data_IF_417649318070
#
_entry.id   IF_417649318070
#
_cell.length_a   1.000
_cell.length_b   1.000
_cell.length_c   1.000
_cell.angle_alpha   90.00
_cell.angle_beta   90.00
_cell.angle_gamma   90.00
#
_symmetry.space_group_name_H-M   'P 1'
#
loop_
_entity.id
_entity.type
_entity.pdbx_description
1 polymer ?
#
# COMPACT_ATOMS: atom_id res chain seq x y z
N UNK A 1 -3.20 4.06 0.78
CA UNK A 1 -3.51 2.97 -0.31
C UNK A 1 -3.16 3.90 -1.43
N UNK A 2 -2.48 4.03 -1.97
CA UNK A 2 -2.69 4.40 -3.49
C UNK A 2 -3.18 3.52 -4.72
N UNK A 3 -4.30 3.20 -4.33
CA UNK A 3 -4.80 2.12 -5.51
C UNK A 3 -5.41 3.48 -6.32
N UNK A 4 -4.87 2.77 -7.95
CA UNK A 4 -5.71 3.24 -9.29
C UNK A 4 -7.37 3.31 -9.39
N UNK A 5 -7.49 2.98 -8.21
CA UNK A 5 -9.27 3.06 -8.35
C UNK A 5 -9.82 3.45 -7.02
N UNK A 6 -9.05 3.77 -6.11
CA UNK A 6 -9.49 5.17 -5.28
C UNK A 6 -11.16 3.92 -4.46
N UNK A 7 -10.82 2.93 -4.21
CA UNK A 7 -11.64 2.17 -3.51
C UNK A 7 -10.94 1.73 -1.83
N UNK A 8 -12.18 2.22 -1.17
CA UNK A 8 -12.29 1.17 0.30
C UNK A 8 -13.29 0.48 0.55
N UNK A 9 -12.52 -0.79 1.14
CA UNK A 9 -13.66 -1.55 1.84
C UNK A 9 -12.95 -2.38 3.40
N UNK A 10 -13.69 -2.79 3.98
CA UNK A 10 -13.34 -3.15 5.50
C UNK A 10 -14.64 -3.76 6.07
N UNK A 11 -14.17 -4.67 7.17
CA UNK A 11 -15.27 -5.55 7.62
C UNK A 11 -14.61 -5.71 8.97
N UNK A 12 -15.63 -5.91 10.12
CA UNK A 12 -15.41 -5.69 11.78
C UNK A 12 -16.20 -7.16 11.90
N UNK A 13 -15.75 -7.95 12.81
CA UNK A 13 -16.32 -9.19 13.31
C UNK A 13 -15.79 -9.40 14.40
N UNK A 14 -16.92 -9.05 15.51
CA UNK A 14 -16.42 -9.60 17.18
C UNK A 14 -17.40 -10.78 17.13
N UNK A 15 -17.07 -11.97 17.83
CA UNK A 15 -17.47 -13.32 18.32
C UNK A 15 -18.06 -13.91 17.22
N UNK A 16 -17.67 -13.92 16.06
CA UNK A 16 -17.80 -14.49 14.87
C UNK A 16 -19.37 -13.71 13.85
N UNK A 17 -19.87 -12.56 14.57
CA UNK A 17 -20.53 -12.29 13.89
C UNK A 17 -20.23 -10.59 13.59
N UNK A 18 -20.72 -10.69 12.47
CA UNK A 18 -20.74 -8.71 11.40
C UNK A 18 -21.12 -7.75 12.41
N UNK A 19 -20.60 -7.26 12.68
CA UNK A 19 -20.56 -5.64 13.57
C UNK A 19 -20.55 -4.36 12.56
N UNK A 20 -19.69 -4.48 11.66
CA UNK A 20 -19.59 -3.12 10.97
C UNK A 20 -18.94 -3.69 9.45
N UNK A 21 -19.78 -3.51 8.19
CA UNK A 21 -18.90 -3.52 6.86
C UNK A 21 -19.14 -2.61 5.98
N UNK A 22 -18.38 -2.42 4.96
CA UNK A 22 -18.49 -0.52 5.12
C UNK A 22 -17.79 -1.53 3.38
N UNK A 23 -18.37 -0.31 2.01
CA UNK A 23 -17.75 -0.69 1.09
C UNK A 23 -17.83 0.55 0.04
N UNK A 24 -16.95 1.39 -0.71
CA UNK A 24 -16.99 2.24 -0.94
C UNK A 24 -16.03 2.10 -2.40
N UNK A 25 -16.52 1.10 -3.48
CA UNK A 25 -15.75 1.78 -4.85
C UNK A 25 -15.96 2.93 -5.55
N UNK A 26 -14.87 2.98 -6.82
CA UNK A 26 -14.99 4.44 -7.44
C UNK A 26 -16.18 4.26 -7.91
N UNK A 27 -16.61 5.83 -8.19
CA UNK A 27 -17.63 5.90 -9.51
C UNK A 27 -19.43 5.54 -9.26
N UNK A 28 -19.84 4.50 -8.09
CA UNK A 28 -20.34 3.97 -7.92
C UNK A 28 -20.95 4.38 -6.52
N UNK A 29 -20.77 5.03 -5.58
CA UNK A 29 -20.79 5.80 -4.44
C UNK A 29 -20.73 4.20 -3.11
N UNK A 30 -21.86 4.28 -2.19
CA UNK A 30 -22.19 3.09 -1.27
C UNK A 30 -22.46 1.77 -2.08
N UNK A 31 -21.57 1.04 -2.03
CA UNK A 31 -22.16 -0.50 -2.14
C UNK A 31 -22.41 -1.25 -1.16
N UNK A 32 -21.84 -0.85 0.21
CA UNK A 32 -21.80 -1.71 1.28
C UNK A 32 -21.94 -0.93 2.23
N UNK A 33 -22.78 -0.70 3.47
CA UNK A 33 -23.03 0.13 4.53
C UNK A 33 -23.89 -0.59 5.70
N UNK A 34 -23.14 -1.80 6.25
CA UNK A 34 -23.94 -2.35 7.20
C UNK A 34 -23.19 -1.88 9.08
N UNK A 35 -24.33 -1.78 10.04
CA UNK A 35 -23.76 -1.24 11.56
C UNK A 35 -23.80 0.01 11.99
N UNK A 36 -23.59 0.05 12.52
CA UNK A 36 -23.71 1.32 13.06
C UNK A 36 -22.00 1.87 12.88
N UNK A 37 -21.70 3.31 12.24
CA UNK A 37 -20.44 3.74 12.12
C UNK A 37 -18.98 4.26 13.39
N UNK A 38 -18.39 3.48 13.23
CA UNK A 38 -17.18 3.92 14.39
C UNK A 38 -16.60 5.53 14.49
N UNK A 39 -16.02 5.65 15.63
CA UNK A 39 -15.98 6.83 16.31
C UNK A 39 -14.64 7.81 14.66
N UNK A 40 -14.23 6.99 14.36
CA UNK A 40 -12.86 7.61 13.18
C UNK A 40 -13.71 7.95 11.75
N UNK A 41 -14.96 7.03 11.68
CA UNK A 41 -15.90 7.48 10.43
C UNK A 41 -16.61 8.95 10.44
N UNK A 42 -17.01 9.20 12.37
CA UNK A 42 -18.27 10.39 12.24
C UNK A 42 -17.75 11.25 11.48
N UNK A 43 -16.56 12.10 12.05
CA UNK A 43 -15.94 13.00 11.08
C UNK A 43 -16.57 13.61 9.48
N UNK A 44 -16.36 11.98 8.50
CA UNK A 44 -16.57 11.95 7.22
C UNK A 44 -18.24 11.65 7.21
N UNK A 45 -18.84 11.00 7.85
CA UNK A 45 -20.30 11.36 7.27
C UNK A 45 -20.84 12.50 8.24
N UNK A 46 -20.29 13.48 9.20
CA UNK A 46 -20.60 14.76 9.32
C UNK A 46 -20.71 15.99 8.14
N UNK A 47 -19.11 15.24 7.60
CA UNK A 47 -19.05 16.51 6.11
C UNK A 47 -17.48 17.53 6.83
N UNK A 48 -17.30 16.87 7.43
CA UNK A 48 -15.71 17.62 8.27
C UNK A 48 -14.59 17.52 7.71
N UNK A 49 -14.75 16.03 6.42
CA UNK A 49 -14.03 15.64 5.96
C UNK A 49 -14.00 15.55 4.11
N UNK A 50 -13.88 16.46 3.56
CA UNK A 50 -14.67 16.72 2.32
C UNK A 50 -13.80 16.44 1.28
N UNK A 51 -14.35 15.77 0.11
CA UNK A 51 -13.39 15.61 -1.19
C UNK A 51 -12.77 16.77 -1.84
N UNK A 52 -12.08 17.44 -1.19
CA UNK A 52 -10.69 18.53 -1.77
C UNK A 52 -10.20 18.30 -3.16
N UNK A 53 -10.91 17.98 -4.32
CA UNK A 53 -10.29 17.66 -5.67
C UNK A 53 -9.39 18.78 -5.98
N UNK A 54 -8.50 18.55 -6.33
CA UNK A 54 -7.81 19.72 -6.65
C UNK A 54 -7.01 19.24 -8.45
N UNK A 55 -8.50 19.52 -9.26
CA UNK A 55 -7.91 19.23 -10.86
C UNK A 55 -6.66 19.67 -11.22
N UNK A 56 -6.06 18.64 -12.18
CA UNK A 56 -4.64 18.79 -12.52
C UNK A 56 -5.30 20.04 -13.38
N UNK A 57 -4.55 20.80 -13.83
CA UNK A 57 -4.26 21.62 -15.08
C UNK A 57 -4.41 21.30 -16.39
N UNK A 58 -6.26 21.32 -16.70
CA UNK A 58 -6.36 21.20 -18.39
C UNK A 58 -7.59 19.56 -17.95
N UNK A 59 -7.53 19.05 -17.12
CA UNK A 59 -8.73 18.15 -16.40
C UNK A 59 -10.03 18.90 -15.82
N UNK A 60 -11.20 18.19 -16.11
CA UNK A 60 -12.23 18.25 -15.72
C UNK A 60 -12.09 18.03 -14.18
N UNK A 61 -13.11 18.59 -13.29
CA UNK A 61 -12.99 18.61 -11.73
C UNK A 61 -14.31 17.11 -11.90
N UNK A 62 -13.56 16.01 -11.92
CA UNK A 62 -14.13 14.86 -10.87
C UNK A 62 -14.71 14.84 -9.93
N UNK A 63 -16.12 14.80 -9.72
CA UNK A 63 -16.31 14.49 -8.10
C UNK A 63 -16.56 13.21 -7.68
N UNK A 64 -15.91 12.88 -6.60
CA UNK A 64 -16.06 11.74 -6.09
C UNK A 64 -17.83 11.37 -6.11
N UNK A 65 -17.95 10.26 -6.18
CA UNK A 65 -19.59 9.82 -5.54
C UNK A 65 -19.80 9.61 -4.23
N UNK A 66 -19.16 9.12 -3.07
CA UNK A 66 -19.43 9.87 -1.89
C UNK A 66 -18.30 11.22 -1.50
N UNK A 67 -19.15 11.94 -0.46
CA UNK A 67 -18.93 13.33 0.04
C UNK A 67 -17.19 13.53 0.48
N UNK A 68 -16.54 12.39 0.61
CA UNK A 68 -15.35 12.41 1.13
C UNK A 68 -14.75 11.25 0.30
N UNK A 69 -13.07 11.16 0.72
CA UNK A 69 -12.07 10.23 -0.25
C UNK A 69 -12.30 9.38 0.35
N UNK A 70 -12.57 8.18 -0.50
CA UNK A 70 -12.51 7.18 0.36
C UNK A 70 -10.94 6.70 0.68
N UNK A 71 -9.77 6.69 0.06
CA UNK A 71 -8.78 6.28 0.45
C UNK A 71 -8.10 7.04 1.86
N UNK A 72 -8.82 8.19 2.17
CA UNK A 72 -8.48 9.17 3.56
C UNK A 72 -9.12 8.02 4.71
N UNK A 73 -10.11 7.90 4.73
CA UNK A 73 -10.99 7.42 5.16
C UNK A 73 -10.51 5.41 5.67
N UNK A 74 -10.00 5.17 4.56
CA UNK A 74 -9.09 3.74 4.45
C UNK A 74 -8.56 3.82 5.59
N UNK A 75 -6.80 5.15 5.87
CA UNK A 75 -6.07 5.24 6.52
C UNK A 75 -6.49 5.62 7.70
N UNK A 76 -7.81 5.79 8.46
CA UNK A 76 -7.85 6.28 9.51
C UNK A 76 -8.67 4.91 9.96
N UNK A 77 -9.79 4.28 8.62
CA UNK A 77 -9.47 2.90 9.26
C UNK A 77 -8.16 1.53 9.15
N UNK A 78 -7.18 1.64 8.51
CA UNK A 78 -6.19 1.17 9.04
C UNK A 78 -5.19 1.42 10.06
N UNK A 79 -5.32 2.29 10.60
CA UNK A 79 -4.80 3.08 12.14
C UNK A 79 -6.16 2.47 13.17
N UNK A 80 -6.75 2.89 13.21
CA UNK A 80 -8.32 2.46 14.05
C UNK A 80 -8.10 0.93 14.47
N UNK A 81 -7.83 0.03 13.51
CA UNK A 81 -8.56 -1.43 13.18
C UNK A 81 -7.26 -2.06 13.42
N UNK A 82 -5.93 -1.69 13.10
CA UNK A 82 -4.69 -2.20 12.91
C UNK A 82 -3.60 -1.81 13.50
N UNK A 83 -3.55 -0.65 13.71
CA UNK A 83 -2.79 0.49 14.39
C UNK A 83 -1.67 1.14 13.74
N UNK A 84 -1.69 0.97 12.13
CA UNK A 84 -0.71 1.44 11.64
C UNK A 84 -1.44 2.33 10.42
N UNK A 85 -0.41 3.15 9.76
CA UNK A 85 -1.01 3.71 8.23
C UNK A 85 0.07 3.10 7.16
N UNK A 86 -0.49 3.49 5.70
CA UNK A 86 0.04 2.86 4.55
C UNK A 86 0.77 3.50 3.68
N UNK A 87 0.26 5.61 3.84
CA UNK A 87 0.42 6.16 3.21
C UNK A 87 0.96 7.64 4.10
N UNK A 88 0.14 7.54 4.95
CA UNK A 88 0.60 8.99 5.93
C UNK A 88 1.61 9.02 6.37
N UNK A 89 2.16 9.82 7.33
CA UNK A 89 3.33 10.01 8.34
C UNK A 89 2.82 9.03 9.80
N UNK A 90 3.51 8.09 9.80
CA UNK A 90 3.20 7.61 10.99
C UNK A 90 2.96 8.19 12.35
N UNK A 91 2.53 8.01 13.30
CA UNK A 91 2.59 8.69 14.62
C UNK A 91 3.46 8.00 15.31
N UNK A 92 4.10 8.58 16.39
CA UNK A 92 4.72 7.22 17.35
C UNK A 92 4.42 6.30 18.19
N UNK A 93 3.26 6.17 17.98
CA UNK A 93 2.37 5.16 18.63
C UNK A 93 1.69 4.24 17.69
N UNK A 94 2.12 4.33 16.74
CA UNK A 94 1.88 3.93 15.74
C UNK A 94 2.50 2.32 15.89
N UNK A 95 1.89 0.51 15.64
CA UNK A 95 2.51 0.35 14.75
C UNK A 95 3.62 0.16 13.71
N UNK A 96 4.72 -0.36 13.65
CA UNK A 96 5.64 -0.66 13.02
C UNK A 96 5.31 -1.91 11.91
N UNK A 97 4.48 -1.07 10.61
CA UNK A 97 3.88 -2.45 9.76
C UNK A 97 5.08 -3.17 9.42
N UNK A 98 5.97 -2.15 9.06
CA UNK A 98 7.38 -3.48 8.46
C UNK A 98 7.79 -4.55 9.26
N UNK A 99 7.81 -4.41 10.36
CA UNK A 99 8.12 -5.07 11.66
C UNK A 99 6.98 -6.41 11.63
N UNK A 100 6.00 -6.65 11.22
CA UNK A 100 5.22 -7.44 11.11
C UNK A 100 5.91 -8.87 10.28
N UNK A 101 5.94 -9.76 10.70
CA UNK A 101 6.43 -10.73 9.73
C UNK A 101 5.34 -11.65 9.21
N UNK A 102 5.47 -11.87 8.14
CA UNK A 102 3.86 -12.45 7.37
C UNK A 102 4.57 -14.02 6.85
N UNK A 103 3.61 -15.02 6.99
CA UNK A 103 4.09 -16.27 6.40
C UNK A 103 4.09 -16.17 5.18
N UNK A 104 5.19 -16.40 4.52
CA UNK A 104 4.73 -16.94 2.87
C UNK A 104 4.48 -18.26 2.48
N UNK A 105 3.24 -18.32 1.54
CA UNK A 105 3.27 -19.38 1.23
C UNK A 105 3.03 -19.52 -0.14
N UNK A 106 3.62 -20.53 -0.87
CA UNK A 106 3.88 -21.08 -2.18
C UNK A 106 2.59 -22.10 -2.87
N UNK A 107 2.04 -22.05 -3.88
CA UNK A 107 1.04 -22.72 -4.49
C UNK A 107 1.93 -23.58 -4.90
N UNK A 108 2.10 -25.05 -5.10
CA UNK A 108 3.07 -25.85 -6.08
C UNK A 108 1.90 -26.23 -6.81
N UNK A 109 2.41 -26.79 -7.63
CA UNK A 109 1.94 -27.64 -8.75
C UNK A 109 2.23 -28.79 -8.64
N UNK A 110 1.19 -30.27 -8.25
CA UNK A 110 1.83 -31.21 -7.95
C UNK A 110 2.46 -32.14 -8.46
N UNK A 111 2.43 -31.68 -10.22
CA UNK A 111 3.04 -32.30 -11.47
C UNK A 111 4.53 -31.34 -11.24
N UNK A 112 4.42 -30.15 -11.29
CA UNK A 112 5.85 -29.73 -11.38
C UNK A 112 6.95 -29.22 -11.35
N UNK A 113 8.63 -28.66 -11.33
CA UNK A 113 9.70 -29.19 -11.00
C UNK A 113 9.62 -28.79 -8.75
N UNK A 114 10.57 -29.64 -8.41
CA UNK A 114 10.54 -29.80 -7.27
C UNK A 114 11.13 -28.42 -7.05
N UNK A 115 11.31 -28.40 -5.56
CA UNK A 115 11.45 -26.89 -4.96
C UNK A 115 13.39 -26.45 -5.21
N UNK A 116 13.72 -27.69 -5.65
CA UNK A 116 15.52 -27.75 -5.44
C UNK A 116 15.63 -27.08 -7.06
N UNK A 117 14.83 -28.02 -8.53
CA UNK A 117 14.71 -27.26 -9.33
C UNK A 117 14.23 -26.16 -9.71
N UNK A 118 13.51 -25.64 -9.02
CA UNK A 118 13.12 -24.22 -9.59
C UNK A 118 14.06 -23.34 -8.90
N UNK A 119 14.77 -23.43 -7.64
CA UNK A 119 15.75 -22.49 -6.57
C UNK A 119 17.07 -22.66 -7.44
N UNK A 120 17.13 -23.89 -8.63
CA UNK A 120 18.77 -23.86 -9.24
C UNK A 120 18.27 -23.44 -10.93
N UNK A 121 16.43 -22.61 -11.21
CA UNK A 121 16.52 -21.95 -11.93
C UNK A 121 16.44 -20.82 -11.84
N UNK A 122 15.95 -20.69 -10.77
CA UNK A 122 16.19 -19.12 -10.33
C UNK A 122 17.59 -18.64 -10.22
N UNK A 123 18.02 -19.14 -9.51
CA UNK A 123 19.52 -18.91 -9.54
C UNK A 123 20.20 -19.09 -10.50
N UNK A 124 20.04 -19.87 -11.76
CA UNK A 124 20.49 -20.09 -12.77
C UNK A 124 20.54 -18.25 -13.65
N UNK A 125 18.81 -17.90 -13.62
CA UNK A 125 18.40 -16.65 -14.18
C UNK A 125 19.12 -15.52 -13.48
N UNK A 126 19.48 -15.84 -12.15
CA UNK A 126 20.50 -14.34 -11.67
C UNK A 126 21.44 -14.50 -12.22
N UNK A 127 22.06 -15.53 -12.06
CA UNK A 127 23.50 -15.55 -12.71
C UNK A 127 23.51 -14.75 -14.41
N UNK A 128 22.77 -15.34 -15.07
CA UNK A 128 22.37 -14.52 -16.30
C UNK A 128 22.20 -13.48 -16.29
N UNK A 129 21.54 -12.79 -15.71
CA UNK A 129 21.23 -11.51 -15.37
C UNK A 129 22.15 -10.33 -14.99
N UNK A 130 22.27 -9.55 -15.84
CA UNK A 130 23.27 -8.47 -15.83
C UNK A 130 22.90 -7.80 -13.94
N UNK A 131 24.11 -7.07 -13.41
CA UNK A 131 24.16 -7.07 -11.84
C UNK A 131 23.32 -5.77 -11.80
N UNK A 132 22.16 -5.51 -11.44
CA UNK A 132 21.67 -4.46 -10.86
C UNK A 132 22.17 -2.90 -10.60
N UNK A 133 22.00 -1.91 -11.61
CA UNK A 133 22.39 -0.50 -11.58
C UNK A 133 21.77 -0.08 -10.43
N UNK A 134 22.86 0.56 -9.49
CA UNK A 134 22.81 1.43 -8.13
C UNK A 134 22.88 2.83 -8.69
N UNK A 135 22.12 3.48 -8.71
CA UNK A 135 22.40 5.32 -8.97
C UNK A 135 22.05 6.08 -7.34
N UNK A 136 22.96 6.09 -6.71
CA UNK A 136 22.67 6.81 -5.57
C UNK A 136 21.98 7.76 -6.03
N UNK A 137 21.45 8.55 -4.89
CA UNK A 137 21.06 10.11 -4.99
C UNK A 137 21.78 11.05 -4.33
N UNK A 138 22.19 11.82 -5.01
CA UNK A 138 23.51 12.91 -4.32
C UNK A 138 22.45 13.78 -3.17
N UNK A 139 23.29 14.43 -2.35
CA UNK A 139 22.83 15.57 -1.54
C UNK A 139 22.32 16.91 -2.04
N UNK A 140 22.32 16.90 -3.17
CA UNK A 140 21.65 17.73 -4.41
C UNK A 140 20.70 17.66 -5.09
N UNK A 141 20.12 15.55 -5.02
CA UNK A 141 18.91 15.85 -5.67
C UNK A 141 19.14 14.77 -7.05
N UNK A 142 20.48 14.83 -7.27
CA UNK A 142 20.80 14.37 -8.54
C UNK A 142 21.07 12.81 -8.65
N UNK A 143 20.49 11.92 -9.33
CA UNK A 143 20.95 10.32 -9.23
C UNK A 143 22.58 10.45 -10.05
N UNK A 144 23.15 10.22 -9.42
CA UNK A 144 24.49 9.56 -10.38
C UNK A 144 24.67 7.93 -10.39
N UNK A 145 25.31 7.87 -11.54
CA UNK A 145 24.82 7.15 -12.18
C UNK A 145 26.74 6.09 -11.50
N UNK A 146 26.44 5.27 -10.76
CA UNK A 146 28.19 4.44 -10.50
C UNK A 146 28.24 3.32 -11.10
N UNK A 147 29.31 3.41 -12.25
CA UNK A 147 29.85 2.39 -13.05
C UNK A 147 30.40 1.88 -12.13
N UNK A 148 30.27 -0.18 -12.56
CA UNK A 148 30.94 -1.02 -11.15
C UNK A 148 31.65 -1.20 -11.62
N UNK A 149 33.13 -1.18 -11.63
CA UNK A 149 34.86 -1.71 -10.81
C UNK A 149 35.66 -0.25 -11.04
N UNK A 150 35.98 0.60 -10.01
CA UNK A 150 37.66 0.95 -9.85
C UNK A 150 37.41 0.06 -8.08
N UNK A 151 38.43 -0.63 -8.33
CA UNK A 151 38.89 -1.20 -7.05
C UNK A 151 40.03 -0.14 -6.75
N UNK A 152 39.56 0.69 -4.95
CA UNK A 152 40.20 1.18 -4.15
C UNK A 152 41.43 0.89 -4.28
N UNK A 153 42.85 1.77 -5.10
CA UNK A 153 44.02 1.49 -4.18
C UNK A 153 44.67 2.35 -2.93
N UNK A 154 44.79 1.20 -1.55
CA UNK A 154 45.17 2.11 -0.71
C UNK A 154 46.81 2.60 -1.06
N UNK A 155 47.10 3.19 -0.89
CA UNK A 155 48.58 3.55 -0.71
C UNK A 155 49.13 4.09 0.37
N UNK A 156 50.20 3.55 1.14
CA UNK A 156 50.55 3.92 2.55
C UNK A 156 50.68 5.74 2.56
#
# INVERSE_FOLDING_TARGET
MHSVVDWLAFAVREDGRLVRSLGLPPGSGIIENIGEPFTFELPYWAGDRPADIIPWPGEEEESYAPPFPPPELGEDALRALCGFVQEGRPEPDDVDADAVELYGFHVRDPHGPGPAEQEAEVRRAVEDTDPPRSSPLSPDGSLVERDALQPVTSSS
#
